data_IF_533640023421
#
_entry.id   IF_533640023421
#
_cell.length_a   1.000
_cell.length_b   1.000
_cell.length_c   1.000
_cell.angle_alpha   90.00
_cell.angle_beta   90.00
_cell.angle_gamma   90.00
#
_symmetry.space_group_name_H-M   'P 1'
#
loop_
_entity.id
_entity.type
_entity.pdbx_description
1 polymer ?
#
# COMPACT_ATOMS: atom_id res chain seq x y z
N UNK A 1 37.66 21.38 1.42
CA UNK A 1 36.19 20.55 1.67
C UNK A 1 35.42 21.34 2.31
N UNK A 2 34.60 21.92 1.06
CA UNK A 2 33.37 22.89 1.56
C UNK A 2 32.45 21.97 3.04
N UNK A 3 32.25 22.43 3.41
CA UNK A 3 30.90 21.46 4.90
C UNK A 3 30.16 21.20 3.94
N UNK A 4 29.38 20.60 2.99
CA UNK A 4 28.15 20.74 2.10
C UNK A 4 27.63 19.82 3.47
N UNK A 5 26.65 20.96 3.64
CA UNK A 5 25.46 20.43 5.02
C UNK A 5 24.66 19.57 3.83
N UNK A 6 24.00 18.25 5.41
CA UNK A 6 23.76 17.17 4.73
C UNK A 6 22.14 17.35 3.92
N UNK A 7 21.64 18.74 4.50
CA UNK A 7 20.12 19.33 4.10
C UNK A 7 20.07 19.85 2.31
N UNK A 8 21.55 19.82 1.99
CA UNK A 8 21.76 19.86 0.33
C UNK A 8 22.02 18.86 -0.30
N UNK A 9 21.89 17.43 0.25
CA UNK A 9 21.83 16.03 -0.56
C UNK A 9 20.32 15.70 -0.66
N UNK A 10 20.45 14.51 -1.41
CA UNK A 10 19.21 13.88 -1.62
C UNK A 10 18.74 12.59 -0.82
N UNK A 11 20.49 12.05 0.46
CA UNK A 11 20.36 11.19 0.70
C UNK A 11 18.95 10.90 2.51
N UNK A 12 19.14 12.26 2.80
CA UNK A 12 18.16 12.42 4.40
C UNK A 12 16.79 12.33 3.48
N UNK A 13 16.45 12.71 2.64
CA UNK A 13 15.20 13.05 2.22
C UNK A 13 14.57 11.60 1.48
N UNK A 14 15.48 11.09 1.03
CA UNK A 14 15.43 9.07 0.52
C UNK A 14 15.03 8.25 1.77
N UNK A 15 15.95 8.33 2.88
CA UNK A 15 15.75 8.22 3.76
C UNK A 15 14.19 7.78 4.62
N UNK A 16 14.02 9.18 4.79
CA UNK A 16 13.00 9.32 5.28
C UNK A 16 11.60 9.16 4.41
N UNK A 17 11.52 9.34 3.49
CA UNK A 17 10.57 8.83 2.21
C UNK A 17 10.61 7.35 2.32
N UNK A 18 11.36 6.61 2.41
CA UNK A 18 11.77 5.01 2.72
C UNK A 18 11.08 4.53 4.14
N UNK A 19 11.27 5.40 5.11
CA UNK A 19 10.82 5.20 6.45
C UNK A 19 9.37 5.24 6.65
N UNK A 20 9.00 6.59 6.35
CA UNK A 20 7.28 6.97 6.09
C UNK A 20 6.40 5.78 5.16
N UNK A 21 7.23 5.24 3.98
CA UNK A 21 6.63 4.37 3.31
C UNK A 21 6.45 3.16 4.42
N UNK A 22 7.82 2.23 4.54
CA UNK A 22 7.68 0.94 5.13
C UNK A 22 6.83 1.27 6.48
N UNK A 23 7.32 2.43 7.43
CA UNK A 23 6.58 2.71 8.76
C UNK A 23 4.90 2.49 8.52
N UNK A 24 4.18 2.86 7.35
CA UNK A 24 2.86 3.39 6.90
C UNK A 24 2.37 2.24 6.74
N UNK A 25 3.28 1.24 5.44
CA UNK A 25 2.89 -0.40 5.41
C UNK A 25 2.52 -1.16 6.51
N UNK A 26 3.32 -1.22 7.51
CA UNK A 26 4.00 -1.82 8.59
C UNK A 26 2.84 -1.44 9.67
N UNK A 27 2.39 -0.68 9.94
CA UNK A 27 1.61 0.12 11.17
C UNK A 27 -0.36 -0.29 10.49
N UNK A 28 0.08 0.18 9.06
CA UNK A 28 -1.28 -0.30 8.51
C UNK A 28 -2.33 -1.21 8.59
N UNK A 29 -1.64 -1.80 8.01
CA UNK A 29 -1.44 -3.83 7.41
C UNK A 29 -1.55 -4.93 8.92
N UNK A 30 -0.48 -4.24 9.68
CA UNK A 30 -0.36 -5.49 10.53
C UNK A 30 -0.63 -5.35 11.98
N UNK A 31 -0.95 -3.48 12.25
CA UNK A 31 -1.22 -3.26 13.71
C UNK A 31 -2.44 -2.13 13.57
N UNK A 32 -2.70 -1.56 12.62
CA UNK A 32 -3.81 -0.32 12.90
C UNK A 32 -4.99 -1.02 12.00
N UNK A 33 -5.05 -1.74 11.45
CA UNK A 33 -5.90 -2.56 10.77
C UNK A 33 -6.90 -3.87 11.66
N UNK A 34 -5.53 -4.71 12.16
CA UNK A 34 -6.47 -5.34 13.27
C UNK A 34 -6.48 -5.13 14.25
N UNK A 35 -6.33 -3.56 14.64
CA UNK A 35 -6.65 -2.82 16.46
C UNK A 35 -8.04 -2.33 15.64
N UNK A 36 -8.22 -1.79 14.73
CA UNK A 36 -9.43 -1.14 14.49
C UNK A 36 -10.44 -2.25 14.15
N UNK A 37 -10.15 -3.51 13.76
CA UNK A 37 -11.01 -4.76 13.30
C UNK A 37 -11.71 -5.55 14.73
N UNK A 38 -10.81 -5.37 15.69
CA UNK A 38 -11.03 -5.98 17.04
C UNK A 38 -12.14 -4.73 17.99
N UNK A 39 -11.38 -3.71 17.84
CA UNK A 39 -12.03 -2.66 18.42
C UNK A 39 -13.50 -1.84 17.99
N UNK A 40 -13.49 -2.20 16.74
CA UNK A 40 -15.24 -1.53 16.22
C UNK A 40 -16.28 -2.74 15.52
N UNK A 41 -17.41 -2.04 15.86
CA UNK A 41 -18.39 -3.06 15.00
C UNK A 41 -18.32 -2.85 13.78
N UNK A 42 -18.31 -4.38 13.20
CA UNK A 42 -17.98 -4.21 11.41
C UNK A 42 -18.64 -2.98 10.72
N UNK A 43 -19.65 -1.96 11.33
CA UNK A 43 -20.09 -1.38 9.96
C UNK A 43 -19.45 -0.22 10.26
N UNK A 44 -18.39 0.33 11.33
CA UNK A 44 -17.85 1.25 12.05
C UNK A 44 -16.40 1.08 11.15
N UNK A 45 -16.26 -0.20 11.82
CA UNK A 45 -14.59 -1.06 10.56
C UNK A 45 -14.69 -0.53 9.56
N UNK A 46 -15.81 -0.89 8.80
CA UNK A 46 -16.27 -0.78 7.10
C UNK A 46 -15.88 0.66 6.87
N UNK A 47 -16.79 2.22 7.59
CA UNK A 47 -16.65 3.33 7.49
C UNK A 47 -15.50 3.52 7.71
N UNK A 48 -14.66 3.24 8.82
CA UNK A 48 -12.96 3.94 8.40
C UNK A 48 -12.13 3.08 7.72
N UNK A 49 -12.25 2.12 7.10
CA UNK A 49 -11.23 1.46 6.20
C UNK A 49 -11.93 2.14 4.81
N UNK A 50 -13.42 2.55 4.57
CA UNK A 50 -13.42 2.70 3.08
C UNK A 50 -12.82 4.40 3.51
N UNK A 51 -12.23 5.51 4.57
CA UNK A 51 -12.06 6.61 4.40
C UNK A 51 -10.10 6.44 4.16
N UNK A 52 -9.48 4.88 5.20
CA UNK A 52 -7.87 4.91 5.47
C UNK A 52 -7.41 4.84 4.11
N UNK A 53 -8.12 4.01 3.37
CA UNK A 53 -7.55 2.87 2.12
C UNK A 53 -7.37 4.30 1.17
N UNK A 54 -8.11 4.86 0.79
CA UNK A 54 -7.79 5.94 -0.35
C UNK A 54 -6.73 6.50 -0.25
N UNK A 55 -6.11 7.30 1.38
CA UNK A 55 -4.66 8.01 1.48
C UNK A 55 -3.87 7.06 1.75
N UNK A 56 -4.07 6.11 2.44
CA UNK A 56 -2.98 5.10 2.30
C UNK A 56 -2.68 4.55 1.06
N UNK A 57 -3.27 3.74 -0.01
CA UNK A 57 -2.56 4.00 -1.18
C UNK A 57 -1.89 5.04 -1.94
N UNK A 58 -2.67 6.46 -1.86
CA UNK A 58 -2.04 7.39 -2.15
C UNK A 58 -0.38 7.54 -2.15
N UNK A 59 -0.85 7.13 -0.33
CA UNK A 59 1.09 7.24 0.26
C UNK A 59 1.91 6.35 -0.41
N UNK A 60 1.40 5.13 -0.44
CA UNK A 60 2.43 4.13 -0.90
C UNK A 60 2.31 4.30 -2.55
N UNK A 61 1.86 5.50 -3.24
CA UNK A 61 1.85 5.43 -4.80
C UNK A 61 3.01 6.56 -4.88
N UNK A 62 2.80 7.42 -3.92
CA UNK A 62 3.81 8.77 -4.09
C UNK A 62 5.19 8.94 -3.59
N UNK A 63 5.25 8.00 -2.37
CA UNK A 63 6.83 7.68 -2.12
C UNK A 63 7.33 6.70 -2.77
N UNK A 64 7.25 5.54 -3.56
CA UNK A 64 7.97 4.59 -4.19
C UNK A 64 8.50 5.64 -5.41
N UNK A 65 7.44 6.71 -5.79
CA UNK A 65 7.92 7.86 -6.76
C UNK A 65 8.96 8.70 -6.24
N UNK A 66 9.07 9.26 -5.10
CA UNK A 66 9.98 10.37 -4.91
C UNK A 66 11.41 9.41 -4.38
N UNK A 67 11.09 8.21 -3.63
CA UNK A 67 12.35 7.36 -3.40
C UNK A 67 13.20 6.99 -4.73
N UNK A 68 12.41 7.08 -5.94
CA UNK A 68 13.60 6.83 -7.40
C UNK A 68 14.05 8.04 -7.28
N UNK A 69 13.09 9.69 -7.48
CA UNK A 69 14.14 10.67 -7.73
C UNK A 69 15.07 10.67 -7.01
N UNK A 70 15.01 10.56 -5.18
CA UNK A 70 16.15 10.85 -4.44
C UNK A 70 16.97 9.66 -4.45
N UNK A 71 16.95 8.67 -5.26
CA UNK A 71 17.96 7.59 -5.76
C UNK A 71 19.81 8.00 -5.56
N UNK A 72 20.20 7.47 -4.37
CA UNK A 72 21.56 7.97 -3.79
C UNK A 72 22.39 7.71 -4.82
N UNK A 73 22.81 8.20 -5.78
CA UNK A 73 24.27 7.56 -6.72
C UNK A 73 25.10 7.45 -5.54
N UNK A 74 26.31 6.64 -6.25
CA UNK A 74 27.54 6.41 -5.23
C UNK A 74 28.71 6.73 -6.08
N UNK A 75 29.63 6.47 -5.95
CA UNK A 75 30.95 7.19 -6.92
C UNK A 75 31.29 6.15 -8.70
N UNK A 76 30.69 6.77 -9.24
CA UNK A 76 30.85 6.42 -10.67
C UNK A 76 29.53 5.31 -11.13
N UNK A 77 28.24 5.82 -10.04
CA UNK A 77 27.32 5.40 -10.46
C UNK A 77 26.43 6.59 -10.38
N UNK A 78 25.05 6.35 -11.47
CA UNK A 78 24.22 7.18 -11.48
C UNK A 78 23.37 7.41 -10.29
N UNK A 79 22.78 9.02 -10.14
CA UNK A 79 21.58 9.29 -8.84
C UNK A 79 20.12 9.45 -9.40
N UNK A 80 19.36 9.15 -8.73
CA UNK A 80 17.98 9.70 -9.00
C UNK A 80 17.57 8.69 -9.79
N UNK A 81 16.15 9.11 -10.65
CA UNK A 81 15.92 8.34 -11.97
C UNK A 81 16.65 7.47 -12.66
N UNK A 82 17.94 7.88 -13.61
CA UNK A 82 19.10 6.69 -14.04
C UNK A 82 19.20 6.56 -13.16
N UNK A 83 20.39 6.48 -12.37
CA UNK A 83 20.49 5.25 -11.26
C UNK A 83 19.44 4.01 -11.14
N UNK A 84 17.97 4.34 -11.16
CA UNK A 84 17.72 3.19 -10.78
C UNK A 84 17.39 2.68 -11.67
N UNK A 85 17.35 2.64 -12.92
CA UNK A 85 17.18 2.47 -14.37
C UNK A 85 18.42 1.46 -14.62
N UNK A 86 19.85 1.90 -14.14
CA UNK A 86 21.25 1.17 -13.88
C UNK A 86 21.29 0.21 -12.82
N UNK A 87 20.19 0.65 -11.95
CA UNK A 87 20.52 -0.51 -11.00
C UNK A 87 18.97 -1.62 -11.01
N UNK A 88 19.04 -2.35 -12.18
CA UNK A 88 17.61 -3.10 -12.18
C UNK A 88 17.35 -4.16 -10.87
N UNK A 89 17.93 -5.16 -11.24
CA UNK A 89 17.35 -5.69 -9.84
C UNK A 89 17.64 -5.04 -8.39
N UNK A 90 17.70 -4.55 -8.04
CA UNK A 90 18.41 -3.50 -6.46
C UNK A 90 17.52 -2.47 -6.59
N UNK A 91 17.18 -1.95 -7.50
CA UNK A 91 16.34 -0.34 -7.27
C UNK A 91 15.18 -0.56 -7.98
N UNK A 92 15.67 -0.81 -9.43
CA UNK A 92 14.33 -0.66 -10.26
C UNK A 92 12.55 -1.33 -10.01
N UNK A 93 13.60 -3.20 -10.42
CA UNK A 93 12.11 -4.57 -9.62
C UNK A 93 11.48 -4.03 -8.68
N UNK A 94 12.06 -3.76 -7.38
CA UNK A 94 11.34 -3.04 -6.36
C UNK A 94 10.49 -1.89 -5.88
N UNK A 95 11.14 -1.17 -6.11
CA UNK A 95 10.62 0.21 -6.51
C UNK A 95 9.40 0.25 -7.84
N UNK A 96 9.65 -0.32 -8.73
CA UNK A 96 8.41 -0.54 -9.83
C UNK A 96 7.56 -1.28 -9.38
N UNK A 97 7.32 -2.53 -8.57
CA UNK A 97 6.85 -3.24 -8.22
C UNK A 97 5.56 -2.72 -6.96
N UNK A 98 6.46 -1.44 -6.29
CA UNK A 98 5.71 -0.98 -5.10
C UNK A 98 4.61 -0.12 -5.69
N UNK A 99 4.94 0.77 -6.91
CA UNK A 99 4.63 1.69 -7.52
C UNK A 99 2.96 1.38 -8.29
N UNK A 100 3.39 -0.10 -9.30
CA UNK A 100 2.62 -0.86 -9.53
C UNK A 100 1.38 -1.53 -8.72
N UNK A 101 2.08 -1.94 -7.88
CA UNK A 101 0.85 -2.86 -7.11
C UNK A 101 0.21 -1.71 -6.43
N UNK A 102 0.80 -0.76 -5.64
CA UNK A 102 0.09 0.39 -4.88
C UNK A 102 -1.06 1.31 -6.03
N UNK A 103 -0.56 1.60 -6.94
CA UNK A 103 -1.33 2.14 -8.12
C UNK A 103 -2.54 1.46 -8.98
N UNK A 104 -2.63 -0.19 -8.92
CA UNK A 104 -3.79 -0.93 -8.95
C UNK A 104 -4.95 -0.87 -7.71
N UNK A 105 -3.88 -0.38 -6.67
CA UNK A 105 -4.59 -0.43 -5.26
C UNK A 105 -5.34 0.43 -5.42
N UNK A 106 -4.74 1.57 -5.44
CA UNK A 106 -5.42 2.90 -5.59
C UNK A 106 -6.65 3.22 -6.88
N UNK A 107 -6.33 3.26 -7.68
CA UNK A 107 -7.02 3.29 -8.96
C UNK A 107 -8.18 2.34 -9.40
N UNK A 108 -7.76 1.06 -8.92
CA UNK A 108 -8.82 0.15 -9.44
C UNK A 108 -9.31 -0.95 -8.51
N UNK A 109 -8.80 -1.75 -7.93
CA UNK A 109 -9.01 -2.88 -6.79
C UNK A 109 -9.52 -1.69 -5.37
N UNK A 110 -8.52 -0.90 -5.13
CA UNK A 110 -9.60 -0.46 -4.01
C UNK A 110 -11.13 0.27 -4.06
N UNK A 111 -11.20 1.03 -5.42
CA UNK A 111 -12.31 1.85 -5.71
C UNK A 111 -13.21 0.62 -5.89
N UNK A 112 -13.19 -0.33 -6.86
CA UNK A 112 -14.03 -1.51 -6.91
C UNK A 112 -14.44 -2.63 -5.59
N UNK A 113 -13.86 -2.37 -4.99
CA UNK A 113 -13.48 -3.15 -3.49
C UNK A 113 -14.72 -2.19 -2.79
N UNK A 114 -14.38 -0.81 -2.64
CA UNK A 114 -14.98 0.14 -1.65
C UNK A 114 -16.63 0.10 -2.22
N UNK A 115 -17.26 -0.71 -3.83
CA UNK A 115 -18.34 -0.25 -4.53
C UNK A 115 -18.65 -1.77 -3.94
N UNK A 116 -18.27 -2.76 -3.84
CA UNK A 116 -18.93 -3.93 -3.60
C UNK A 116 -19.67 -4.01 -1.75
N UNK A 117 -18.64 -3.38 -1.09
CA UNK A 117 -18.93 -2.84 0.08
C UNK A 117 -20.56 -2.10 0.74
N UNK A 118 -20.46 -1.47 -0.44
CA UNK A 118 -21.44 -0.23 -1.06
C UNK A 118 -22.58 -1.22 -1.11
N UNK A 119 -22.89 -1.56 -1.96
CA UNK A 119 -23.09 -2.93 -2.55
C UNK A 119 -24.33 -4.14 -1.83
N UNK A 120 -22.73 -4.13 -1.18
CA UNK A 120 -24.02 -5.50 -0.02
C UNK A 120 -24.63 -4.39 1.30
N UNK A 121 -24.33 -3.09 1.59
CA UNK A 121 -24.77 -2.35 2.89
C UNK A 121 -26.39 -2.31 1.82
N UNK A 122 -26.55 -2.19 0.78
CA UNK A 122 -27.85 -1.81 0.03
C UNK A 122 -28.96 -3.08 0.08
N UNK A 123 -27.97 -4.27 -0.40
CA UNK A 123 -29.11 -5.20 -0.18
C UNK A 123 -28.93 -5.72 0.97
N UNK A 124 -28.41 -5.54 2.18
CA UNK A 124 -29.19 -5.84 3.73
C UNK A 124 -30.66 -5.18 3.80
N UNK A 125 -30.66 -3.76 3.51
CA UNK A 125 -31.83 -3.38 3.30
C UNK A 125 -32.95 -3.35 2.67
N UNK A 126 -32.44 -4.35 1.87
CA UNK A 126 -33.50 -5.06 0.61
C UNK A 126 -34.16 -6.46 1.46
N UNK A 127 -32.72 -7.44 1.81
CA UNK A 127 -33.02 -8.46 2.83
C UNK A 127 -33.83 -8.28 3.83
N UNK A 128 -33.77 -7.38 4.33
CA UNK A 128 -33.72 -6.72 5.89
C UNK A 128 -32.65 -7.70 6.92
N UNK A 129 -31.32 -8.03 5.83
CA UNK A 129 -31.03 -9.56 6.99
C UNK A 129 -29.33 -8.86 6.56
N UNK A 130 -28.52 -8.66 7.82
CA UNK A 130 -26.91 -8.22 7.30
C UNK A 130 -26.20 -9.55 6.61
N UNK A 131 -25.10 -8.93 5.96
CA UNK A 131 -23.81 -9.74 5.52
C UNK A 131 -23.33 -10.84 6.22
N UNK A 132 -23.56 -10.46 7.21
CA UNK A 132 -22.67 -11.29 8.86
C UNK A 132 -23.67 -12.47 9.32
N UNK A 133 -24.77 -11.82 9.14
CA UNK A 133 -25.88 -12.67 10.32
C UNK A 133 -25.59 -14.59 9.12
N UNK A 134 -26.43 -15.32 10.16
CA UNK A 134 -25.93 -17.21 9.57
C UNK A 134 -26.74 -16.72 8.61
N UNK A 135 -26.89 -18.04 7.13
CA UNK A 135 -27.16 -18.48 6.57
C UNK A 135 -28.98 -18.88 6.55
N UNK A 136 -29.66 -19.13 5.96
CA UNK A 136 -28.96 -18.43 3.89
C UNK A 136 -29.34 -16.80 4.05
N UNK A 137 -28.43 -16.47 3.27
CA UNK A 137 -28.19 -15.25 2.11
C UNK A 137 -29.49 -15.31 0.99
N UNK A 138 -29.66 -14.36 0.50
CA UNK A 138 -30.11 -14.06 -0.87
C UNK A 138 -29.12 -14.66 -2.06
N UNK A 139 -29.58 -14.90 -3.08
CA UNK A 139 -28.98 -15.16 -3.74
C UNK A 139 -27.47 -13.93 -4.20
N UNK A 140 -28.35 -12.84 -4.50
CA UNK A 140 -26.98 -11.49 -4.84
C UNK A 140 -26.47 -11.41 -3.24
N UNK A 141 -26.77 -10.91 -1.89
CA UNK A 141 -26.16 -10.80 -1.17
C UNK A 141 -24.82 -12.00 -1.02
N UNK A 142 -25.00 -13.79 -1.60
CA UNK A 142 -24.19 -14.31 -2.07
C UNK A 142 -22.87 -13.91 -2.81
N UNK A 143 -23.60 -13.72 -4.09
CA UNK A 143 -22.36 -12.96 -5.50
C UNK A 143 -21.78 -12.08 -4.75
N UNK A 144 -22.54 -11.11 -3.97
CA UNK A 144 -21.95 -9.60 -3.38
C UNK A 144 -20.72 -9.89 -2.27
N UNK A 145 -21.20 -11.01 -1.26
CA UNK A 145 -19.80 -11.41 -0.27
C UNK A 145 -18.36 -12.31 -1.45
N UNK A 146 -18.96 -13.02 -2.22
CA UNK A 146 -18.10 -13.78 -2.81
C UNK A 146 -17.60 -12.68 -3.83
N UNK A 147 -17.97 -11.59 -4.38
CA UNK A 147 -17.07 -10.50 -5.18
C UNK A 147 -16.28 -9.81 -4.35
N UNK A 148 -16.68 -9.04 -3.38
CA UNK A 148 -15.98 -8.65 -1.93
C UNK A 148 -14.60 -9.46 -1.53
N UNK A 149 -14.81 -10.45 -1.37
CA UNK A 149 -14.01 -11.50 -0.81
C UNK A 149 -12.70 -11.79 -1.85
N UNK A 150 -13.21 -12.12 -3.15
CA UNK A 150 -12.05 -11.56 -4.39
C UNK A 150 -11.16 -10.49 -4.41
N UNK A 151 -12.08 -9.62 -4.57
CA UNK A 151 -11.16 -7.94 -4.65
C UNK A 151 -10.32 -8.07 -3.44
N UNK A 152 -10.92 -7.98 -2.45
CA UNK A 152 -10.01 -7.36 -0.90
C UNK A 152 -8.98 -8.99 -0.65
N UNK A 153 -8.91 -9.84 -1.23
CA UNK A 153 -8.12 -11.04 -0.78
C UNK A 153 -6.72 -10.67 -1.87
N UNK A 154 -7.20 -9.79 -3.35
CA UNK A 154 -6.47 -9.43 -4.60
C UNK A 154 -6.22 -7.91 -3.46
N UNK A 155 -6.43 -7.47 -3.41
CA UNK A 155 -6.15 -5.87 -3.02
C UNK A 155 -4.93 -6.11 -2.00
N UNK A 156 -5.03 -6.93 -0.67
CA UNK A 156 -4.43 -7.96 0.27
C UNK A 156 -3.17 -8.20 -0.33
N UNK A 157 -3.30 -8.92 -1.19
CA UNK A 157 -2.42 -9.38 -1.93
C UNK A 157 -1.25 -8.90 -2.81
N UNK A 158 -1.59 -7.51 -3.62
CA UNK A 158 -0.63 -6.44 -3.88
C UNK A 158 -0.18 -5.45 -3.22
N UNK A 159 -0.65 -5.39 -2.03
CA UNK A 159 -0.07 -4.89 -0.88
C UNK A 159 0.55 -5.35 -0.23
N UNK A 160 0.22 -6.86 0.18
CA UNK A 160 1.65 -7.45 0.62
C UNK A 160 3.13 -7.64 -0.04
N UNK A 161 2.78 -7.84 -1.34
CA UNK A 161 3.84 -7.70 -2.65
C UNK A 161 4.33 -6.31 -2.42
N UNK A 162 3.67 -5.25 -2.36
CA UNK A 162 4.71 -4.29 -2.27
C UNK A 162 5.41 -4.11 -1.19
N UNK A 163 5.08 -4.41 0.17
CA UNK A 163 5.26 -4.54 1.31
C UNK A 163 6.51 -5.20 1.46
N UNK A 164 6.75 -6.29 1.25
CA UNK A 164 8.13 -6.97 0.60
C UNK A 164 9.07 -6.03 -0.13
N UNK A 165 8.86 -6.02 -1.67
CA UNK A 165 8.94 -5.14 -2.27
C UNK A 165 10.12 -4.12 -1.63
N UNK A 166 9.22 -3.00 -0.45
CA UNK A 166 9.67 -2.66 -0.01
C UNK A 166 10.76 -2.51 1.19
N UNK A 167 10.77 -3.86 2.14
CA UNK A 167 11.87 -4.41 2.83
C UNK A 167 13.06 -5.00 2.11
N UNK A 168 12.56 -5.16 0.63
CA UNK A 168 13.39 -6.04 0.27
C UNK A 168 14.61 -4.27 -0.72
N UNK A 169 13.99 -3.71 -0.84
CA UNK A 169 14.73 -2.50 -1.36
C UNK A 169 15.59 -1.82 -0.14
N UNK A 170 15.05 -1.70 1.06
CA UNK A 170 15.80 -1.28 2.26
C UNK A 170 17.15 -2.25 2.76
N UNK A 171 16.91 -2.98 2.39
CA UNK A 171 18.16 -4.42 2.72
C UNK A 171 19.29 -4.18 1.59
N UNK A 172 18.46 -3.78 0.52
CA UNK A 172 19.93 -3.30 -0.12
C UNK A 172 20.30 -1.95 -0.29
N UNK A 173 19.74 -1.08 0.01
CA UNK A 173 20.12 0.63 0.48
C UNK A 173 21.19 0.13 1.37
N UNK A 174 20.51 -0.42 2.19
CA UNK A 174 21.54 -0.84 3.41
C UNK A 174 22.97 -1.47 3.38
N UNK A 175 23.15 -2.33 2.31
CA UNK A 175 24.66 -3.17 1.63
C UNK A 175 25.11 -1.85 1.04
N UNK A 176 24.95 -1.19 0.61
CA UNK A 176 25.76 0.13 0.48
C UNK A 176 25.94 1.26 1.24
N UNK A 177 25.84 0.85 2.52
CA UNK A 177 25.87 2.10 4.10
C UNK A 177 27.13 1.22 4.56
N UNK A 178 27.35 -0.32 4.27
CA UNK A 178 28.42 -1.28 4.61
C UNK A 178 29.54 -1.47 4.13
#
# INVERSE_FOLDING_TARGET
MADTSIFNTLAPYHITALGLLTGTQFYQSFVGGFVAYKALPRPQFSQLQQKIFPIYFSIQTVLPALIAITYPGSAGKASGIKGVFENRRSALIPIATILVTSSINLLLVGPATTKAMRERKVQETRDGKKYTDPAPHSEEMQRLNSLFSKLHGISSLLNLLGFISTISYGFTLASRIV
#
